data_IF_945425810750
#
_entry.id   IF_945425810750
#
_cell.length_a   1.000
_cell.length_b   1.000
_cell.length_c   1.000
_cell.angle_alpha   90.00
_cell.angle_beta   90.00
_cell.angle_gamma   90.00
#
_symmetry.space_group_name_H-M   'P 1'
#
loop_
_entity.id
_entity.type
_entity.pdbx_description
1 polymer ?
#
# COMPACT_ATOMS: atom_id res chain seq x y z
N UNK A 1 10.84 -6.11 5.67
CA UNK A 1 10.19 -7.52 5.18
C UNK A 1 11.83 -7.61 4.24
N UNK A 2 12.40 -8.09 4.38
CA UNK A 2 13.85 -8.46 3.60
C UNK A 2 13.48 -9.48 2.38
N UNK A 3 12.53 -11.11 3.53
CA UNK A 3 11.94 -11.96 2.86
C UNK A 3 10.86 -11.42 1.43
N UNK A 4 10.95 -10.63 0.99
CA UNK A 4 9.75 -9.80 0.48
C UNK A 4 10.05 -8.60 -0.33
N UNK A 5 10.58 -7.53 0.35
CA UNK A 5 11.35 -6.33 -0.41
C UNK A 5 12.83 -6.68 -0.51
N UNK A 6 13.14 -6.94 -1.84
CA UNK A 6 14.73 -6.81 -2.09
C UNK A 6 15.84 -5.38 -2.07
N UNK A 7 14.74 -4.40 -2.47
CA UNK A 7 15.47 -2.83 -2.52
C UNK A 7 14.53 -1.25 -2.46
N UNK A 8 14.40 -0.47 -1.95
CA UNK A 8 13.47 0.54 -1.71
C UNK A 8 14.95 1.55 -2.46
N UNK A 9 14.80 2.12 -3.63
CA UNK A 9 14.84 3.32 -4.23
C UNK A 9 14.05 4.36 -3.85
N UNK A 10 14.36 5.59 -3.30
CA UNK A 10 13.80 6.74 -2.96
C UNK A 10 14.41 7.79 -3.35
N UNK A 11 13.61 8.89 -4.35
CA UNK A 11 14.11 10.34 -4.58
C UNK A 11 12.91 11.44 -4.00
N UNK A 12 12.87 11.79 -2.76
CA UNK A 12 12.18 12.87 -2.41
C UNK A 12 12.84 12.94 -0.84
N UNK A 13 12.18 13.33 -0.05
CA UNK A 13 12.28 13.49 1.37
C UNK A 13 11.32 12.66 2.39
N UNK A 14 10.31 12.15 1.53
CA UNK A 14 9.63 10.81 2.87
C UNK A 14 8.11 11.74 2.91
N UNK A 15 8.09 13.32 2.15
CA UNK A 15 6.85 14.06 2.17
C UNK A 15 6.12 13.64 0.80
N UNK A 16 4.64 14.26 0.59
CA UNK A 16 4.03 14.26 -0.76
C UNK A 16 4.93 14.54 -1.84
N UNK A 17 5.05 14.33 -2.77
CA UNK A 17 5.53 13.96 -3.60
C UNK A 17 7.06 13.45 -4.00
N UNK A 18 7.38 12.57 -2.91
CA UNK A 18 8.43 11.77 -2.73
C UNK A 18 8.08 10.47 -3.80
N UNK A 19 8.83 10.09 -4.77
CA UNK A 19 8.46 8.87 -5.37
C UNK A 19 9.31 7.78 -4.74
N UNK A 20 8.93 6.46 -4.86
CA UNK A 20 9.75 5.21 -4.50
C UNK A 20 9.40 4.40 -5.28
N UNK A 21 10.57 3.51 -5.89
CA UNK A 21 10.59 2.50 -6.52
C UNK A 21 10.85 0.97 -5.35
N UNK A 22 10.29 0.25 -5.10
CA UNK A 22 10.26 -1.03 -4.58
C UNK A 22 10.35 -2.12 -5.59
N UNK A 23 11.61 -2.99 -5.56
CA UNK A 23 12.25 -3.96 -5.78
C UNK A 23 12.02 -5.41 -5.61
N UNK A 24 11.35 -6.17 -5.69
CA UNK A 24 10.29 -7.12 -5.02
C UNK A 24 11.86 -8.56 -5.24
N UNK A 25 12.02 -9.37 -4.36
CA UNK A 25 12.88 -10.87 -4.50
C UNK A 25 13.06 -11.53 -5.56
N UNK A 26 13.46 -12.23 -6.20
CA UNK A 26 13.52 -13.03 -7.28
C UNK A 26 12.58 -14.36 -7.04
N UNK A 27 11.86 -14.55 -8.24
CA UNK A 27 10.61 -15.92 -7.90
C UNK A 27 9.68 -14.92 -7.24
N UNK A 28 9.46 -14.34 -7.11
CA UNK A 28 7.65 -13.25 -6.01
C UNK A 28 7.20 -13.44 -8.05
N UNK A 29 5.71 -12.99 -7.47
CA UNK A 29 4.98 -12.33 -8.68
C UNK A 29 5.25 -11.09 -9.23
N UNK A 30 5.65 -10.42 -8.56
CA UNK A 30 5.60 -8.97 -8.86
C UNK A 30 7.01 -8.87 -8.95
N UNK A 31 7.75 -8.03 -9.90
CA UNK A 31 9.13 -7.62 -9.83
C UNK A 31 9.96 -6.71 -9.14
N UNK A 32 8.67 -5.40 -8.86
CA UNK A 32 8.61 -4.23 -9.13
C UNK A 32 7.34 -3.43 -9.00
N UNK A 33 7.27 -2.01 -8.04
CA UNK A 33 6.23 -1.12 -8.23
C UNK A 33 6.65 0.44 -7.66
N UNK A 34 5.99 1.15 -8.57
CA UNK A 34 6.41 2.56 -8.52
C UNK A 34 5.47 3.24 -7.84
N UNK A 35 5.45 3.87 -6.61
CA UNK A 35 4.95 4.74 -5.83
C UNK A 35 5.01 6.40 -5.57
N UNK A 36 4.44 7.01 -5.20
CA UNK A 36 4.34 8.86 -4.98
C UNK A 36 3.81 9.06 -3.63
N UNK A 37 4.60 9.45 -2.95
CA UNK A 37 3.36 9.83 -2.04
C UNK A 37 3.18 11.19 -2.04
N UNK A 38 1.14 11.16 -1.81
CA UNK A 38 0.36 12.72 -1.90
C UNK A 38 -0.01 12.80 -0.83
N UNK A 39 0.27 12.08 0.45
CA UNK A 39 -0.43 13.13 1.77
C UNK A 39 0.66 12.51 3.15
N UNK A 40 0.82 12.91 3.47
CA UNK A 40 1.91 12.80 5.21
C UNK A 40 0.91 13.82 6.13
N UNK A 41 0.30 13.49 6.77
CA UNK A 41 0.07 14.28 8.09
C UNK A 41 0.01 13.34 9.24
N UNK A 42 0.78 13.64 10.16
CA UNK A 42 1.75 12.73 11.43
C UNK A 42 0.32 13.13 12.49
N UNK A 43 -0.45 14.74 12.46
CA UNK A 43 -1.13 14.83 13.45
C UNK A 43 -2.55 14.10 13.42
N UNK A 44 -2.97 14.27 12.12
CA UNK A 44 -4.43 12.89 11.74
C UNK A 44 -4.01 11.40 11.44
N UNK A 45 -3.19 11.31 11.64
CA UNK A 45 -1.97 10.11 11.50
C UNK A 45 -2.88 9.05 9.90
N UNK A 46 -2.45 10.51 8.84
CA UNK A 46 -3.02 10.01 7.90
C UNK A 46 -1.92 9.68 6.75
N UNK A 47 -1.90 8.85 5.87
CA UNK A 47 -1.12 8.29 5.17
C UNK A 47 -1.32 7.84 3.13
N UNK A 48 -0.91 8.99 2.55
CA UNK A 48 -1.46 9.00 0.98
C UNK A 48 -0.74 8.59 0.63
N UNK A 49 -0.70 7.51 -0.74
CA UNK A 49 0.01 7.49 -1.64
C UNK A 49 -0.53 6.72 -3.14
N UNK A 50 0.69 7.13 -4.06
CA UNK A 50 -0.36 6.67 -5.29
C UNK A 50 0.34 5.40 -6.22
N UNK A 51 -0.09 4.35 -6.22
CA UNK A 51 1.00 3.42 -7.20
C UNK A 51 0.82 3.89 -9.12
N UNK A 52 1.68 4.41 -9.47
CA UNK A 52 1.17 4.51 -10.85
C UNK A 52 2.32 4.02 -11.99
N UNK A 53 2.63 2.76 -11.51
CA UNK A 53 3.99 1.81 -12.17
C UNK A 53 4.47 0.54 -11.64
N UNK A 54 4.49 -0.54 -12.43
CA UNK A 54 4.90 -1.76 -11.79
C UNK A 54 3.97 -2.51 -12.09
N UNK A 55 4.46 -3.94 -11.92
CA UNK A 55 3.91 -5.28 -12.42
C UNK A 55 2.45 -5.53 -11.66
N UNK A 56 2.37 -4.21 -10.86
CA UNK A 56 1.64 -4.37 -9.47
C UNK A 56 0.31 -3.72 -10.45
N UNK A 57 -0.16 -3.22 -11.32
CA UNK A 57 -0.80 -2.49 -12.19
C UNK A 57 -1.46 -3.73 -13.33
N UNK A 58 -3.20 -4.04 -12.97
CA UNK A 58 -3.61 -4.71 -14.03
C UNK A 58 -3.72 -4.28 -15.20
N UNK A 59 -4.05 -4.72 -16.32
CA UNK A 59 -4.46 -4.77 -17.20
C UNK A 59 -5.73 -3.56 -17.44
N UNK A 60 -5.76 -1.97 -17.94
CA UNK A 60 -6.83 -1.03 -17.91
C UNK A 60 -7.33 -0.52 -16.52
N UNK A 61 -5.62 -0.69 -15.58
CA UNK A 61 -5.81 0.30 -14.69
C UNK A 61 -4.47 1.04 -14.62
N UNK A 62 -4.67 2.63 -14.91
CA UNK A 62 -3.64 3.30 -14.69
C UNK A 62 -3.15 3.72 -13.72
N UNK A 63 -3.45 3.69 -12.57
CA UNK A 63 -3.22 3.98 -11.59
C UNK A 63 -3.93 3.26 -10.40
N UNK A 64 -3.64 3.53 -8.85
CA UNK A 64 -4.30 3.09 -7.66
C UNK A 64 -3.67 3.92 -6.73
N UNK A 65 -4.23 4.89 -6.07
CA UNK A 65 -4.40 5.66 -5.10
C UNK A 65 -4.77 5.24 -4.01
N UNK A 66 -4.10 5.06 -2.76
CA UNK A 66 -4.28 4.73 -1.49
C UNK A 66 -4.79 5.99 -0.02
N UNK A 67 -5.26 5.57 0.52
CA UNK A 67 -4.96 6.71 1.69
C UNK A 67 -5.52 6.04 3.00
N UNK A 68 -4.12 5.92 3.84
CA UNK A 68 -4.89 5.12 5.44
C UNK A 68 -5.07 6.03 6.23
N UNK A 69 -6.15 6.02 6.83
CA UNK A 69 -5.89 6.84 8.83
C UNK A 69 -5.93 6.01 9.38
N UNK A 70 -5.40 6.39 10.64
CA UNK A 70 -4.82 5.45 11.97
C UNK A 70 -5.88 6.22 13.06
N UNK A 71 -6.47 5.33 13.65
CA UNK A 71 -7.17 6.40 15.12
C UNK A 71 -7.28 4.56 16.08
N UNK A 72 -8.20 5.65 16.97
CA UNK A 72 -8.01 4.77 18.44
C UNK A 72 -9.32 3.67 18.04
N UNK A 73 -9.13 2.39 18.32
CA UNK A 73 -9.96 1.23 18.48
C UNK A 73 -10.99 1.48 19.26
N UNK A 74 -12.51 1.68 19.00
CA UNK A 74 -13.55 2.11 19.90
C UNK A 74 -14.14 0.76 20.55
N UNK A 75 -12.91 -0.66 20.17
CA UNK A 75 -12.92 -1.69 21.56
C UNK A 75 -11.93 -1.66 21.88
N UNK A 76 -12.33 -1.33 23.55
CA UNK A 76 -11.16 -0.69 24.58
C UNK A 76 -10.21 -1.78 24.80
N UNK A 77 -9.17 -1.24 25.40
CA UNK A 77 -7.68 -2.27 25.63
C UNK A 77 -5.99 -1.32 24.86
N UNK A 78 -6.47 -0.06 24.04
CA UNK A 78 -5.79 0.80 23.96
C UNK A 78 -4.93 0.05 21.97
N UNK A 79 -5.87 -0.37 21.81
CA UNK A 79 -5.27 -1.00 20.07
C UNK A 79 -6.16 0.39 19.01
N UNK A 80 -5.32 0.03 17.91
CA UNK A 80 -5.40 1.25 16.75
C UNK A 80 -6.44 0.47 15.76
N UNK A 81 -7.35 1.32 14.83
CA UNK A 81 -8.10 0.81 13.82
C UNK A 81 -7.04 1.50 12.92
N UNK A 82 -7.07 0.85 11.76
CA UNK A 82 -6.34 1.42 10.57
C UNK A 82 -7.99 1.45 9.92
N UNK A 83 -8.01 2.53 8.77
CA UNK A 83 -9.42 2.49 8.00
C UNK A 83 -8.05 2.80 6.51
N UNK A 84 -8.48 2.19 5.51
CA UNK A 84 -8.02 2.07 4.18
C UNK A 84 -9.23 1.92 3.13
N UNK A 85 -9.06 3.52 1.91
CA UNK A 85 -9.63 4.06 0.87
C UNK A 85 -8.94 3.76 0.05
N UNK A 86 -9.40 2.56 -0.90
CA UNK A 86 -8.27 2.66 -2.65
C UNK A 86 -9.38 2.85 -3.34
N UNK A 87 -8.30 3.60 -4.28
CA UNK A 87 -9.10 3.84 -5.74
C UNK A 87 -8.65 3.93 -7.04
N UNK A 88 -9.26 3.11 -8.10
CA UNK A 88 -8.77 2.60 -8.64
C UNK A 88 -8.95 3.76 -9.92
N UNK A 89 -8.15 4.07 -10.94
CA UNK A 89 -8.36 4.80 -12.13
C UNK A 89 -8.09 4.22 -13.56
N UNK A 90 -9.21 3.42 -14.16
CA UNK A 90 -8.93 3.63 -15.28
C UNK A 90 -8.93 3.98 -16.68
N UNK A 91 -8.24 3.15 -17.39
CA UNK A 91 -8.36 4.05 -19.49
C UNK A 91 -9.98 3.75 -19.52
N UNK A 92 -9.92 4.83 -20.33
CA UNK A 92 -11.44 4.75 -21.20
C UNK A 92 -11.65 3.66 -22.14
N UNK A 93 -10.17 3.13 -22.51
CA UNK A 93 -10.54 2.36 -23.50
C UNK A 93 -10.03 1.03 -23.26
N UNK A 94 -9.81 1.00 -21.55
CA UNK A 94 -9.74 -0.51 -20.98
C UNK A 94 -11.42 -1.03 -19.90
N UNK A 95 -11.51 -2.20 -21.36
CA UNK A 95 -12.55 -2.58 -20.69
C UNK A 95 -12.56 -3.58 -19.57
N UNK A 96 -12.44 -3.06 -18.48
CA UNK A 96 -11.96 -4.29 -17.43
C UNK A 96 -13.51 -3.90 -16.15
N UNK A 97 -14.17 -4.81 -16.14
CA UNK A 97 -15.32 -4.87 -15.44
C UNK A 97 -15.35 -5.07 -14.01
N UNK A 98 -16.50 -4.23 -13.68
CA UNK A 98 -16.56 -3.98 -12.51
C UNK A 98 -16.27 -5.52 -11.40
N UNK A 99 -16.43 -6.32 -11.96
CA UNK A 99 -16.46 -8.12 -11.32
C UNK A 99 -14.69 -8.39 -10.84
N UNK A 100 -13.93 -7.86 -11.89
CA UNK A 100 -12.42 -7.52 -12.09
C UNK A 100 -11.86 -6.92 -11.45
N UNK A 101 -12.21 -5.39 -11.06
CA UNK A 101 -11.95 -4.27 -10.08
C UNK A 101 -12.05 -5.10 -8.67
N UNK A 102 -13.37 -5.32 -8.19
CA UNK A 102 -13.21 -6.22 -7.15
C UNK A 102 -12.00 -7.47 -6.86
N UNK A 103 -12.49 -8.22 -7.92
CA UNK A 103 -11.57 -9.42 -7.54
C UNK A 103 -10.23 -9.04 -7.24
N UNK A 104 -9.68 -7.68 -8.11
CA UNK A 104 -8.04 -7.28 -7.78
C UNK A 104 -8.14 -6.91 -6.23
N UNK A 105 -9.35 -5.61 -5.65
CA UNK A 105 -9.23 -5.54 -4.72
C UNK A 105 -9.15 -6.18 -3.82
N UNK A 106 -9.87 -7.45 -3.59
CA UNK A 106 -9.91 -8.45 -2.90
C UNK A 106 -8.31 -9.61 -2.82
N UNK A 107 -8.26 -10.13 -3.58
CA UNK A 107 -6.20 -10.19 -4.20
C UNK A 107 -5.96 -9.22 -3.18
N UNK A 108 -5.49 -7.88 -3.62
CA UNK A 108 -4.86 -6.61 -2.73
C UNK A 108 -5.00 -6.42 -1.76
N UNK A 109 -6.54 -6.68 -0.92
CA UNK A 109 -6.66 -6.85 0.38
C UNK A 109 -6.36 -8.15 1.48
N UNK A 110 -6.07 -9.15 0.26
CA UNK A 110 -5.42 -10.11 1.65
C UNK A 110 -3.90 -10.12 1.58
N UNK A 111 -3.43 -9.69 0.70
CA UNK A 111 -1.93 -9.41 0.90
C UNK A 111 -1.48 -8.08 1.61
N UNK A 112 -2.28 -7.09 1.38
CA UNK A 112 -1.98 -5.94 2.75
C UNK A 112 -2.00 -6.41 4.37
N UNK A 113 -3.19 -7.09 4.39
CA UNK A 113 -3.61 -8.25 5.74
C UNK A 113 -2.54 -8.61 6.16
N UNK A 114 -1.73 -9.13 5.02
CA UNK A 114 -0.68 -10.63 5.36
C UNK A 114 0.80 -9.65 6.07
N UNK A 115 0.99 -8.52 5.26
CA UNK A 115 1.94 -7.41 5.44
C UNK A 115 1.82 -6.41 6.71
N UNK A 116 0.65 -6.37 6.84
CA UNK A 116 0.20 -5.39 8.24
C UNK A 116 0.22 -6.18 9.42
N UNK A 117 -0.39 -7.66 9.31
CA UNK A 117 0.09 -8.33 10.17
C UNK A 117 1.88 -9.01 10.92
N UNK A 118 2.48 -8.73 9.63
CA UNK A 118 3.67 -9.38 10.02
C UNK A 118 4.85 -7.74 10.73
N UNK A 119 4.07 -6.44 10.44
CA UNK A 119 4.34 -5.21 11.37
C UNK A 119 3.78 -5.57 12.71
N UNK A 120 2.49 -6.05 12.77
CA UNK A 120 1.79 -5.81 14.02
C UNK A 120 2.96 -6.79 14.79
N UNK A 121 3.34 -8.01 14.52
CA UNK A 121 4.07 -9.50 14.64
C UNK A 121 5.51 -8.42 15.15
N UNK A 122 6.15 -7.82 14.52
CA UNK A 122 7.24 -7.13 14.75
C UNK A 122 7.18 -6.16 15.78
N UNK A 123 6.74 -5.11 15.85
CA UNK A 123 6.32 -4.57 16.31
C UNK A 123 6.33 -5.23 17.94
N UNK A 124 5.10 -6.56 18.08
CA UNK A 124 4.81 -6.81 19.72
C UNK A 124 6.43 -7.62 20.00
N UNK A 125 7.25 -8.46 19.10
CA UNK A 125 8.68 -8.76 19.39
C UNK A 125 9.60 -7.92 19.87
N UNK A 126 9.57 -6.51 19.62
CA UNK A 126 10.07 -5.22 19.69
C UNK A 126 9.67 -4.07 20.46
N UNK A 127 9.04 -4.79 21.51
CA UNK A 127 7.93 -3.47 22.25
C UNK A 127 8.94 -2.04 22.27
N UNK A 128 10.41 -1.73 22.38
CA UNK A 128 11.14 -0.67 22.44
C UNK A 128 11.76 0.18 21.16
N UNK A 129 11.38 -0.07 20.15
CA UNK A 129 11.61 0.55 18.86
C UNK A 129 10.35 2.16 18.60
#
# INVERSE_FOLDING_TARGET
>A
FPEIVKSVATDGDGGPGTTQQLNFIEGGQLKFMKEVVDEVDEVKLIYGYTVFGGDTLVAGVEKISYRMTMEESAVGGGGTSCKRTTKFFTSEDGGIGEDEIKAAYEGMRQQFSAVFKGFESYLLAHPSS
#
